data_IF_365988785260
#
_entry.id   IF_365988785260
#
_cell.length_a   1.000
_cell.length_b   1.000
_cell.length_c   1.000
_cell.angle_alpha   90.00
_cell.angle_beta   90.00
_cell.angle_gamma   90.00
#
_symmetry.space_group_name_H-M   'P 1'
#
loop_
_entity.id
_entity.type
_entity.pdbx_description
1 polymer ?
#
# COMPACT_ATOMS: atom_id res chain seq x y z
N UNK A 1 -19.16 14.27 -9.77
CA UNK A 1 -17.60 13.27 -9.49
C UNK A 1 -17.87 12.31 -8.21
N UNK A 2 -17.99 10.73 -8.16
CA UNK A 2 -17.94 9.62 -7.04
C UNK A 2 -16.86 10.16 -5.94
N UNK A 3 -16.93 10.23 -4.92
CA UNK A 3 -15.79 10.30 -3.88
C UNK A 3 -14.88 9.03 -3.77
N UNK A 4 -13.63 8.74 -3.30
CA UNK A 4 -13.02 7.98 -3.12
C UNK A 4 -13.97 6.91 -2.15
N UNK A 5 -14.66 7.20 -0.64
CA UNK A 5 -15.11 6.87 -0.08
C UNK A 5 -16.74 5.81 -0.19
N UNK A 6 -17.40 6.83 -1.24
CA UNK A 6 -18.71 6.15 -2.03
C UNK A 6 -17.86 4.75 -2.92
N UNK A 7 -16.75 5.14 -3.35
CA UNK A 7 -16.08 3.65 -3.82
C UNK A 7 -15.91 2.99 -3.40
N UNK A 8 -15.41 2.99 -2.17
CA UNK A 8 -15.03 2.01 -1.32
C UNK A 8 -16.04 1.06 -0.92
N UNK A 9 -16.74 1.96 -0.64
CA UNK A 9 -18.27 1.33 0.26
C UNK A 9 -18.87 0.57 -0.74
N UNK A 10 -18.79 1.11 -2.04
CA UNK A 10 -19.79 -0.19 -3.07
C UNK A 10 -18.38 -1.60 -3.24
N UNK A 11 -17.17 -1.31 -3.17
CA UNK A 11 -15.92 -2.24 -3.39
C UNK A 11 -16.75 -3.13 -1.80
N UNK A 12 -17.01 -2.64 -0.75
CA UNK A 12 -16.95 -3.38 0.69
C UNK A 12 -18.49 -4.33 0.09
N UNK A 13 -18.94 -3.51 0.14
CA UNK A 13 -20.92 -4.24 -0.14
C UNK A 13 -20.79 -5.14 -1.38
N UNK A 14 -20.28 -4.92 -2.43
CA UNK A 14 -20.01 -6.36 -3.97
C UNK A 14 -19.47 -7.24 -2.97
N UNK A 15 -18.44 -6.95 -2.46
CA UNK A 15 -16.82 -8.01 -1.95
C UNK A 15 -17.87 -8.70 -0.70
N UNK A 16 -19.29 -8.33 0.07
CA UNK A 16 -19.58 -9.15 1.15
C UNK A 16 -20.60 -9.93 0.63
N UNK A 17 -21.31 -9.78 -0.58
CA UNK A 17 -21.93 -10.90 -1.21
C UNK A 17 -21.28 -11.73 -2.52
N UNK A 18 -20.15 -11.36 -2.94
CA UNK A 18 -19.59 -12.11 -3.58
C UNK A 18 -18.12 -13.09 -3.60
N UNK A 19 -17.94 -12.27 -2.28
CA UNK A 19 -16.24 -12.63 -1.55
C UNK A 19 -16.31 -12.39 -0.37
N UNK A 20 -17.45 -12.99 0.61
CA UNK A 20 -17.24 -11.97 1.98
C UNK A 20 -16.04 -12.82 3.25
N UNK A 21 -15.22 -13.90 2.44
CA UNK A 21 -13.99 -13.84 3.15
C UNK A 21 -12.58 -13.04 3.00
N UNK A 22 -12.89 -12.49 2.12
CA UNK A 22 -11.89 -11.31 1.63
C UNK A 22 -12.32 -10.11 2.72
N UNK A 23 -13.21 -9.78 2.81
CA UNK A 23 -13.83 -8.43 4.15
C UNK A 23 -14.09 -9.42 5.53
N UNK A 24 -14.19 -10.57 5.47
CA UNK A 24 -14.45 -10.70 7.88
C UNK A 24 -12.53 -11.92 7.33
N UNK A 25 -11.87 -12.21 7.24
CA UNK A 25 -11.20 -13.34 7.44
C UNK A 25 -9.74 -12.38 6.97
N UNK A 26 -9.39 -11.56 5.64
CA UNK A 26 -8.40 -11.27 5.05
C UNK A 26 -7.84 -10.16 5.20
N UNK A 27 -9.51 -8.90 5.13
CA UNK A 27 -8.91 -7.35 5.38
C UNK A 27 -8.56 -7.00 6.70
N UNK A 28 -7.83 -6.05 6.97
CA UNK A 28 -7.13 -5.81 8.59
C UNK A 28 -8.49 -4.56 8.68
N UNK A 29 -8.48 -4.08 9.90
CA UNK A 29 -8.90 -3.17 10.19
C UNK A 29 -8.96 -2.04 10.20
N UNK A 30 -10.09 -0.71 9.92
CA UNK A 30 -9.51 0.45 9.55
C UNK A 30 -8.28 1.34 10.14
N UNK A 31 -7.24 1.59 9.69
CA UNK A 31 -5.63 2.58 10.40
C UNK A 31 -6.81 3.66 10.88
N UNK A 32 -5.78 4.11 12.26
CA UNK A 32 -6.31 4.92 12.88
C UNK A 32 -5.36 6.59 12.25
N UNK A 33 -6.03 7.53 12.71
CA UNK A 33 -5.39 8.86 12.23
C UNK A 33 -4.31 9.26 12.88
N UNK A 34 -3.75 8.20 14.19
CA UNK A 34 -2.21 8.31 14.39
C UNK A 34 -1.12 7.57 13.90
N UNK A 35 -1.74 6.61 14.01
CA UNK A 35 -0.78 5.88 12.66
C UNK A 35 -0.62 6.49 11.27
N UNK A 36 -1.41 7.16 10.33
CA UNK A 36 -1.17 7.92 9.33
C UNK A 36 -0.52 9.53 9.77
N UNK A 37 -1.00 9.69 11.08
CA UNK A 37 0.25 10.90 11.23
C UNK A 37 1.69 10.79 11.62
N UNK A 38 1.75 9.26 12.24
CA UNK A 38 3.01 8.70 12.62
C UNK A 38 3.63 8.68 11.00
N UNK A 39 3.06 7.61 9.89
CA UNK A 39 3.85 7.74 8.92
C UNK A 39 3.89 9.08 7.94
N UNK A 40 3.21 10.18 8.41
CA UNK A 40 3.38 11.10 7.77
C UNK A 40 4.69 11.81 8.18
N UNK A 41 5.19 11.71 9.51
CA UNK A 41 6.05 12.58 10.33
C UNK A 41 7.61 11.44 9.94
N UNK A 42 7.78 9.99 9.68
CA UNK A 42 8.45 9.18 9.36
C UNK A 42 8.77 9.38 8.08
N UNK A 43 7.91 9.55 6.97
CA UNK A 43 8.28 10.63 5.61
C UNK A 43 8.49 11.61 5.42
N UNK A 44 8.32 13.01 6.72
CA UNK A 44 8.30 14.09 6.58
C UNK A 44 8.15 14.81 5.25
N UNK A 45 6.73 14.26 4.69
CA UNK A 45 5.80 14.66 3.78
C UNK A 45 4.18 14.00 3.98
N UNK A 46 3.16 15.32 3.79
CA UNK A 46 2.19 14.69 3.56
C UNK A 46 1.55 13.40 2.97
N UNK A 47 0.75 13.20 3.55
CA UNK A 47 0.00 11.72 2.41
C UNK A 47 -0.94 12.04 2.17
N UNK A 48 -1.12 11.75 0.22
CA UNK A 48 -2.18 12.49 -0.33
C UNK A 48 -3.64 11.58 0.38
N UNK A 49 -4.68 12.55 0.15
CA UNK A 49 -5.64 12.67 0.64
C UNK A 49 -6.77 10.96 0.58
N UNK A 50 -6.65 10.74 -1.11
CA UNK A 50 -6.86 9.27 -1.14
C UNK A 50 -6.38 8.45 -0.70
N UNK A 51 -5.02 8.02 -0.41
CA UNK A 51 -4.31 7.63 0.16
C UNK A 51 -4.80 7.20 1.67
N UNK A 52 -4.66 8.12 2.40
CA UNK A 52 -5.76 8.04 4.16
C UNK A 52 -6.74 7.31 3.65
N UNK A 53 -7.67 7.76 2.49
CA UNK A 53 -9.16 7.35 2.92
C UNK A 53 -9.14 5.74 2.08
N UNK A 54 -7.97 5.29 1.50
CA UNK A 54 -7.81 3.93 1.84
C UNK A 54 -7.33 3.16 2.62
N UNK A 55 -6.23 4.03 3.52
CA UNK A 55 -6.26 3.22 4.84
C UNK A 55 -7.25 3.68 5.76
N UNK A 56 -8.04 4.69 5.87
CA UNK A 56 -9.10 4.69 7.13
C UNK A 56 -10.05 3.71 6.43
N UNK A 57 -10.15 2.97 5.20
CA UNK A 57 -10.85 1.58 4.86
C UNK A 57 -10.42 0.78 5.32
N UNK A 58 -9.69 -0.19 5.20
CA UNK A 58 -8.81 -1.05 5.70
C UNK A 58 -7.65 -0.68 5.55
N UNK A 59 -6.13 -1.19 6.64
CA UNK A 59 -4.87 -1.25 6.60
C UNK A 59 -4.37 -2.39 6.55
N UNK A 60 -4.81 -2.50 4.65
CA UNK A 60 -4.20 -4.10 4.00
C UNK A 60 -4.80 -4.96 4.24
N UNK A 61 -4.02 -5.94 3.89
CA UNK A 61 -4.73 -7.66 4.18
C UNK A 61 -3.71 -7.96 5.50
N UNK A 62 -4.27 -9.12 5.41
CA UNK A 62 -3.74 -10.16 6.99
C UNK A 62 -2.36 -10.85 5.89
N UNK A 63 -1.59 -10.81 6.08
CA UNK A 63 -0.29 -11.67 5.39
C UNK A 63 -0.02 -12.85 5.71
N UNK A 64 -0.63 -13.05 7.00
CA UNK A 64 -0.52 -14.76 7.28
C UNK A 64 -1.83 -15.86 7.62
N UNK A 65 -2.99 -14.90 6.42
CA UNK A 65 -3.82 -16.05 6.73
C UNK A 65 -3.81 -17.04 6.38
N UNK A 66 -4.48 -18.47 6.34
CA UNK A 66 -4.05 -19.80 5.65
C UNK A 66 -4.73 -19.45 4.24
N UNK A 67 -5.75 -18.31 4.35
CA UNK A 67 -6.86 -18.05 3.11
C UNK A 67 -6.40 -16.82 2.69
N UNK A 68 -5.46 -16.01 2.08
CA UNK A 68 -5.41 -14.97 1.90
C UNK A 68 -5.99 -14.51 0.45
N UNK A 69 -6.49 -13.84 1.08
CA UNK A 69 -7.67 -13.26 -0.27
C UNK A 69 -6.74 -11.87 -1.04
N UNK A 70 -6.78 -12.47 -2.25
CA UNK A 70 -6.54 -11.20 -3.03
C UNK A 70 -8.04 -9.85 -3.72
N UNK A 71 -7.58 -8.73 -3.15
CA UNK A 71 -8.38 -7.79 -3.12
C UNK A 71 -7.83 -7.00 -4.89
N UNK A 72 -6.80 -6.86 -5.17
CA UNK A 72 -5.94 -6.37 -6.69
C UNK A 72 -5.84 -7.18 -7.43
N UNK A 73 -6.47 -8.22 -7.87
CA UNK A 73 -5.69 -8.76 -8.98
C UNK A 73 -4.67 -9.53 -8.64
N UNK A 74 -3.72 -9.49 -7.90
CA UNK A 74 -2.43 -10.29 -7.73
C UNK A 74 -1.38 -9.21 -7.02
N UNK A 75 -1.96 -8.33 -7.07
CA UNK A 75 -1.47 -6.98 -6.25
C UNK A 75 -1.39 -6.51 -4.69
N UNK A 76 -0.20 -6.27 -4.05
CA UNK A 76 -0.47 -6.97 -2.67
C UNK A 76 -1.02 -5.49 -1.94
N UNK A 77 -1.71 -5.77 -0.89
CA UNK A 77 -2.08 -4.33 -0.13
C UNK A 77 -1.32 -4.80 1.23
N UNK A 78 -0.23 -4.01 1.40
CA UNK A 78 0.29 -3.68 2.53
C UNK A 78 -0.37 -3.06 3.67
N UNK A 79 0.13 -3.13 4.67
CA UNK A 79 -0.43 -2.62 6.17
C UNK A 79 0.90 -1.70 5.97
N UNK A 80 0.09 -0.14 6.71
CA UNK A 80 1.55 0.75 7.18
C UNK A 80 2.25 0.55 7.71
N UNK A 81 2.72 -0.55 8.84
CA UNK A 81 3.44 -0.90 9.23
C UNK A 81 5.09 -1.58 8.18
N UNK A 82 4.31 -2.00 7.63
CA UNK A 82 5.30 -2.50 6.65
C UNK A 82 5.39 -1.80 5.37
N UNK A 83 4.52 -0.64 5.24
CA UNK A 83 5.08 0.27 4.24
C UNK A 83 6.08 1.14 4.90
N UNK A 84 6.02 1.55 6.30
CA UNK A 84 6.75 2.29 7.25
C UNK A 84 8.31 1.88 7.01
N UNK A 85 8.07 0.23 7.72
CA UNK A 85 9.56 -0.41 7.19
C UNK A 85 10.41 -0.03 6.12
N UNK A 86 9.36 -0.28 4.74
CA UNK A 86 9.92 -0.39 3.56
C UNK A 86 11.04 0.50 2.98
N UNK A 87 9.76 2.14 3.38
CA UNK A 87 10.59 2.78 3.07
C UNK A 87 11.46 3.46 4.13
N UNK A 88 12.06 2.87 5.12
CA UNK A 88 13.00 3.46 6.02
C UNK A 88 14.17 2.11 5.38
N UNK A 89 14.19 1.15 5.21
CA UNK A 89 15.02 -0.07 4.49
C UNK A 89 15.18 0.92 3.48
N UNK A 90 14.45 1.56 2.34
CA UNK A 90 14.77 1.91 1.10
C UNK A 90 15.85 3.25 0.92
N UNK A 91 15.10 4.23 2.26
CA UNK A 91 15.71 5.25 2.38
C UNK A 91 17.05 5.48 3.30
N UNK A 92 17.45 4.16 3.95
CA UNK A 92 18.86 4.51 4.82
C UNK A 92 19.77 3.32 4.07
N UNK A 93 19.31 2.58 2.48
CA UNK A 93 20.03 1.66 2.01
C UNK A 93 21.06 2.62 1.60
N UNK A 94 22.34 1.79 1.64
CA UNK A 94 23.73 2.93 1.23
C UNK A 94 24.43 1.64 0.37
N UNK A 95 23.45 1.06 -0.59
CA UNK A 95 23.58 -0.33 -1.28
C UNK A 95 23.98 0.90 -2.67
N UNK A 96 24.98 0.94 -2.95
CA UNK A 96 25.94 1.42 -4.13
C UNK A 96 25.94 0.40 -5.31
N UNK A 97 25.46 -0.75 -4.66
CA UNK A 97 25.48 -1.82 -5.13
C UNK A 97 24.71 -1.82 -6.69
N UNK A 98 25.14 -1.21 -7.80
CA UNK A 98 24.95 -1.09 -9.24
C UNK A 98 24.02 -2.26 -9.84
N UNK A 99 22.75 -2.52 -9.71
CA UNK A 99 21.93 -3.34 -10.09
C UNK A 99 21.96 -2.76 -11.52
N UNK A 100 22.66 -3.04 -12.51
CA UNK A 100 22.82 -2.40 -13.62
C UNK A 100 21.55 -3.35 -14.07
N UNK A 101 20.42 -2.31 -14.50
CA UNK A 101 19.03 -2.99 -15.30
C UNK A 101 19.93 -2.57 -16.72
N UNK A 102 19.97 -3.92 -16.96
CA UNK A 102 20.61 -3.85 -18.44
C UNK A 102 19.75 -3.76 -19.64
N UNK A 103 18.42 -3.56 -19.61
CA UNK A 103 17.38 -3.76 -20.34
C UNK A 103 16.26 -2.65 -20.35
N UNK A 104 16.83 -1.48 -19.38
CA UNK A 104 16.01 -0.63 -19.34
C UNK A 104 15.63 0.30 -20.95
N UNK A 105 14.25 0.38 -20.98
CA UNK A 105 14.19 1.91 -22.20
C UNK A 105 14.60 2.73 -21.85
N UNK A 106 15.27 3.46 -23.24
CA UNK A 106 15.85 4.95 -23.22
C UNK A 106 14.72 5.49 -22.29
N UNK A 107 13.54 5.90 -22.28
CA UNK A 107 12.58 6.92 -21.69
C UNK A 107 12.33 6.35 -20.01
N UNK A 108 13.29 5.96 -19.45
CA UNK A 108 13.08 5.50 -18.11
C UNK A 108 13.83 5.95 -17.27
N UNK A 109 13.71 6.66 -16.52
CA UNK A 109 15.12 6.81 -15.26
C UNK A 109 15.23 5.85 -14.69
N UNK A 110 16.34 4.89 -14.97
CA UNK A 110 16.35 3.99 -14.02
C UNK A 110 17.30 4.00 -12.68
N UNK A 111 17.00 5.29 -12.23
CA UNK A 111 17.87 5.34 -10.59
C UNK A 111 15.71 5.41 -9.83
N UNK A 112 14.88 5.77 -10.74
CA UNK A 112 13.60 5.73 -10.29
C UNK A 112 12.98 4.38 -9.25
N UNK A 113 13.92 3.14 -9.62
CA UNK A 113 13.44 2.08 -8.89
C UNK A 113 13.60 1.92 -7.27
N UNK A 114 14.43 2.86 -7.22
CA UNK A 114 15.05 3.21 -5.69
C UNK A 114 14.16 4.18 -5.00
N UNK A 115 12.75 5.28 -5.87
CA UNK A 115 12.63 6.02 -4.97
C UNK A 115 11.77 5.57 -3.43
N UNK A 116 12.37 5.93 -2.61
CA UNK A 116 11.43 5.64 -1.08
C UNK A 116 9.94 6.10 -1.17
N UNK A 117 9.46 7.12 -2.39
CA UNK A 117 8.28 6.88 -2.00
C UNK A 117 7.17 6.40 -3.08
N UNK A 118 7.93 5.81 -3.84
CA UNK A 118 7.36 4.64 -4.65
C UNK A 118 6.91 3.56 -3.87
N UNK A 119 5.25 3.50 -3.74
CA UNK A 119 4.53 2.28 -2.97
C UNK A 119 4.56 1.27 -3.98
N UNK A 120 5.64 0.29 -3.06
CA UNK A 120 6.02 -1.38 -4.06
C UNK A 120 4.35 -2.13 -4.14
N UNK A 121 4.09 -2.94 -4.72
CA UNK A 121 2.91 -3.66 -4.86
C UNK A 121 3.20 -5.06 -5.37
#
# INVERSE_FOLDING_TARGET
MISIEQNLKQIEEWLLIHAPKIVHESLNPPATLIQLEQLEKTIQKPLPEDFKALFLWHDGLKAKSQNSGNLFYGLDFFDLEFIEKNYLEVKNSQDDVLIKMGNVDPGINPINHRNPLWIKF
#
